data_IF_842270678584
#
_entry.id   IF_842270678584
#
_cell.length_a   1.000
_cell.length_b   1.000
_cell.length_c   1.000
_cell.angle_alpha   90.00
_cell.angle_beta   90.00
_cell.angle_gamma   90.00
#
_symmetry.space_group_name_H-M   'P 1'
#
loop_
_entity.id
_entity.type
_entity.pdbx_description
1 polymer ?
#
# COMPACT_ATOMS: atom_id res chain seq x y z
N UNK A 1 23.47 8.17 -13.68
CA UNK A 1 22.15 6.73 -14.02
C UNK A 1 22.06 7.32 -15.63
N UNK A 2 22.64 5.90 -16.36
CA UNK A 2 22.51 6.07 -17.98
C UNK A 2 20.64 6.39 -17.94
N UNK A 3 20.73 7.39 -19.28
CA UNK A 3 19.28 7.45 -19.90
C UNK A 3 18.43 6.36 -20.07
N UNK A 4 18.82 5.14 -20.22
CA UNK A 4 17.86 4.37 -20.66
C UNK A 4 17.59 3.70 -19.59
N UNK A 5 18.48 3.46 -18.10
CA UNK A 5 17.88 3.06 -16.86
C UNK A 5 17.27 4.31 -16.08
N UNK A 6 17.29 5.81 -16.64
CA UNK A 6 16.12 6.72 -15.68
C UNK A 6 14.66 6.25 -17.20
N UNK A 7 14.30 6.04 -18.22
CA UNK A 7 14.00 5.94 -18.97
C UNK A 7 13.21 4.74 -18.80
N UNK A 8 13.69 3.43 -18.08
CA UNK A 8 13.34 2.44 -17.81
C UNK A 8 12.39 2.91 -16.29
N UNK A 9 13.00 3.30 -15.25
CA UNK A 9 12.67 3.75 -14.06
C UNK A 9 11.57 4.49 -13.90
N UNK A 10 11.26 5.60 -15.05
CA UNK A 10 10.09 6.53 -14.82
C UNK A 10 8.68 5.81 -15.45
N UNK A 11 9.23 4.63 -16.95
CA UNK A 11 7.94 3.91 -17.20
C UNK A 11 7.64 3.05 -16.07
N UNK A 12 8.47 2.44 -15.47
CA UNK A 12 8.09 1.41 -14.34
C UNK A 12 6.92 2.34 -13.92
N UNK A 13 7.45 3.42 -13.06
CA UNK A 13 6.82 4.01 -11.81
C UNK A 13 5.38 4.36 -12.37
N UNK A 14 5.46 4.94 -13.54
CA UNK A 14 3.94 5.82 -14.07
C UNK A 14 3.18 4.14 -14.33
N UNK A 15 3.99 3.21 -14.73
CA UNK A 15 2.66 1.89 -15.05
C UNK A 15 2.07 1.58 -13.59
N UNK A 16 2.69 0.85 -12.58
CA UNK A 16 2.77 0.90 -11.23
C UNK A 16 2.01 1.92 -10.69
N UNK A 17 2.37 3.27 -10.81
CA UNK A 17 0.86 4.33 -10.76
C UNK A 17 -0.55 4.13 -11.62
N UNK A 18 -0.52 3.96 -12.68
CA UNK A 18 -1.53 3.36 -13.29
C UNK A 18 -2.07 2.05 -12.63
N UNK A 19 -1.60 0.87 -11.62
CA UNK A 19 -2.62 -0.20 -11.95
C UNK A 19 -2.72 0.62 -10.49
N UNK A 20 -1.81 0.71 -9.92
CA UNK A 20 -2.45 0.99 -8.45
C UNK A 20 -3.94 1.63 -8.18
N UNK A 21 -3.93 2.98 -9.38
CA UNK A 21 -5.34 3.52 -9.26
C UNK A 21 -6.32 2.78 -9.59
N UNK A 22 -6.09 2.01 -10.52
CA UNK A 22 -7.14 0.97 -11.51
C UNK A 22 -7.29 0.10 -11.16
N UNK A 23 -6.64 -0.36 -10.13
CA UNK A 23 -7.19 -1.55 -9.11
C UNK A 23 -8.67 -1.36 -8.43
N UNK A 24 -8.62 -0.75 -7.58
CA UNK A 24 -9.46 -0.13 -6.67
C UNK A 24 -10.32 0.46 -7.49
N UNK A 25 -10.48 1.07 -8.50
CA UNK A 25 -11.85 1.47 -9.63
C UNK A 25 -12.50 -0.15 -9.95
N UNK A 26 -11.87 -0.69 -10.51
CA UNK A 26 -12.35 -1.60 -11.95
C UNK A 26 -12.65 -3.09 -11.15
N UNK A 27 -12.03 -3.06 -9.55
CA UNK A 27 -11.58 -4.68 -9.39
C UNK A 27 -13.01 -5.27 -8.38
N UNK A 28 -13.97 -6.28 -9.45
CA UNK A 28 -15.31 -6.79 -8.55
C UNK A 28 -15.06 -7.02 -7.24
N UNK A 29 -14.05 -7.50 -6.76
CA UNK A 29 -13.05 -8.02 -5.59
C UNK A 29 -13.09 -7.03 -4.35
N UNK A 30 -14.54 -6.78 -4.09
CA UNK A 30 -13.89 -5.82 -2.24
C UNK A 30 -15.32 -5.88 -1.39
N UNK A 31 -14.64 -5.59 -0.77
CA UNK A 31 -15.24 -5.38 0.63
C UNK A 31 -15.27 -3.50 1.45
N UNK A 32 -16.32 -3.32 1.05
CA UNK A 32 -16.87 -1.74 1.55
C UNK A 32 -17.68 -1.91 2.51
N UNK A 33 -17.07 -1.76 3.89
CA UNK A 33 -17.67 -1.17 4.97
C UNK A 33 -17.15 0.14 5.39
N UNK A 34 -17.86 1.37 5.45
CA UNK A 34 -17.41 2.70 5.57
C UNK A 34 -16.82 2.81 6.76
N UNK A 35 -15.91 3.63 7.59
CA UNK A 35 -14.56 4.36 6.32
C UNK A 35 -13.67 3.16 5.47
N UNK A 36 -14.05 2.17 6.01
CA UNK A 36 -13.30 0.84 5.39
C UNK A 36 -13.36 0.25 4.28
N UNK A 37 -12.79 0.32 3.22
CA UNK A 37 -12.64 -0.39 2.01
C UNK A 37 -11.36 -0.82 1.87
N UNK A 38 -11.84 -2.64 0.80
CA UNK A 38 -10.53 -3.57 0.87
C UNK A 38 -10.99 -4.03 -0.81
N UNK A 39 -10.13 -3.54 -1.24
CA UNK A 39 -10.17 -3.98 -2.87
C UNK A 39 -8.97 -4.99 -2.94
N UNK A 40 -9.02 -5.85 -3.76
CA UNK A 40 -8.65 -7.32 -3.55
C UNK A 40 -7.36 -7.33 -4.73
N UNK A 41 -5.89 -6.90 -4.23
CA UNK A 41 -4.99 -6.71 -4.91
C UNK A 41 -4.45 -4.98 -4.85
N UNK A 42 -5.30 -4.05 -4.23
CA UNK A 42 -4.93 -3.00 -4.13
C UNK A 42 -3.55 -2.21 -4.00
N UNK A 43 -2.59 -3.06 -3.10
CA UNK A 43 -2.18 -2.64 -2.77
C UNK A 43 -0.56 -3.22 -3.44
N UNK A 44 -0.83 -4.24 -4.68
CA UNK A 44 0.21 -5.06 -4.97
C UNK A 44 0.92 -4.27 -5.85
N UNK A 45 0.86 -2.98 -6.66
CA UNK A 45 1.25 -2.07 -6.93
C UNK A 45 2.52 -1.20 -6.37
N UNK A 46 1.97 -1.08 -5.17
CA UNK A 46 2.79 -0.44 -4.22
C UNK A 46 4.08 -1.09 -3.48
N UNK A 47 3.21 -2.77 -3.49
CA UNK A 47 4.54 -3.77 -2.91
C UNK A 47 5.35 -4.10 -4.15
N UNK A 48 4.98 -4.09 -5.34
CA UNK A 48 6.10 -4.31 -6.18
C UNK A 48 7.10 -3.12 -6.50
N UNK A 49 6.63 -2.09 -6.25
CA UNK A 49 7.26 -0.74 -6.33
C UNK A 49 8.26 -0.66 -5.33
N UNK A 50 7.77 -1.14 -3.79
CA UNK A 50 8.91 -1.13 -2.95
C UNK A 50 9.94 -2.38 -3.22
N UNK A 51 9.84 -3.27 -3.47
CA UNK A 51 10.73 -4.82 -3.96
C UNK A 51 11.69 -4.37 -4.71
N UNK A 52 11.38 -2.81 -5.81
CA UNK A 52 12.11 -2.84 -7.19
C UNK A 52 13.06 -1.70 -6.48
N UNK A 53 12.63 -0.08 -5.57
CA UNK A 53 13.46 0.78 -5.39
C UNK A 53 12.53 1.64 -4.28
N UNK A 54 13.29 2.25 -3.58
CA UNK A 54 12.51 2.98 -2.13
C UNK A 54 11.81 4.76 -3.09
N UNK A 55 12.55 4.60 -3.96
CA UNK A 55 12.41 6.03 -4.65
C UNK A 55 10.76 5.73 -5.06
N UNK A 56 10.77 4.26 -5.93
CA UNK A 56 10.07 4.13 -6.93
C UNK A 56 8.51 3.74 -6.12
N UNK A 57 8.48 3.64 -4.63
CA UNK A 57 7.48 3.24 -3.34
C UNK A 57 6.79 4.49 -3.23
N UNK A 58 8.11 5.54 -3.37
CA UNK A 58 7.65 7.20 -2.78
C UNK A 58 6.76 7.45 -4.10
N UNK A 59 7.16 7.56 -5.26
CA UNK A 59 6.76 8.08 -6.38
C UNK A 59 5.22 7.34 -6.76
N UNK A 60 5.35 6.47 -6.56
CA UNK A 60 4.48 5.75 -6.81
C UNK A 60 2.86 5.51 -5.52
N UNK A 61 3.22 5.72 -4.42
CA UNK A 61 2.22 6.10 -3.32
C UNK A 61 1.84 7.46 -3.29
N UNK A 62 2.70 8.53 -3.33
CA UNK A 62 2.21 9.66 -3.74
C UNK A 62 1.38 10.10 -5.11
N UNK A 63 2.15 9.48 -5.98
CA UNK A 63 0.92 9.79 -7.75
C UNK A 63 -0.21 9.05 -7.51
N UNK A 64 -0.76 8.03 -6.88
CA UNK A 64 -1.94 7.02 -6.72
C UNK A 64 -2.63 7.76 -5.71
N UNK A 65 -2.03 8.36 -4.61
CA UNK A 65 -2.95 9.10 -3.79
C UNK A 65 -3.37 10.12 -4.39
N UNK A 66 -2.93 11.07 -4.95
CA UNK A 66 -3.23 12.40 -5.98
C UNK A 66 -4.20 11.58 -6.74
N UNK A 67 -4.00 10.43 -7.70
CA UNK A 67 -4.91 9.86 -8.74
C UNK A 67 -6.32 9.71 -7.95
N UNK A 68 -6.44 8.85 -6.22
CA UNK A 68 -7.30 8.99 -5.72
C UNK A 68 -8.21 10.17 -5.87
N UNK A 69 -7.48 11.53 -5.35
CA UNK A 69 -8.65 12.40 -5.16
C UNK A 69 -8.64 13.22 -6.25
N UNK A 70 -8.28 12.53 -7.37
CA UNK A 70 -8.61 13.29 -8.44
C UNK A 70 -9.66 12.51 -9.11
N UNK A 71 -9.84 11.03 -9.12
CA UNK A 71 -11.04 10.55 -9.34
C UNK A 71 -12.22 10.40 -7.94
N UNK A 72 -12.09 11.77 -7.57
CA UNK A 72 -13.30 12.01 -6.68
C UNK A 72 -13.30 10.72 -5.64
N UNK A 73 -12.51 10.23 -4.84
CA UNK A 73 -12.92 9.42 -3.84
C UNK A 73 -12.66 9.97 -2.27
N UNK A 74 -13.82 9.85 -1.06
CA UNK A 74 -13.75 10.26 -0.09
C UNK A 74 -12.67 10.46 0.81
N UNK A 75 -12.37 11.88 1.19
CA UNK A 75 -11.13 12.58 1.77
C UNK A 75 -10.12 11.33 2.53
N UNK A 76 -11.53 10.77 3.24
CA UNK A 76 -10.63 10.17 3.98
C UNK A 76 -10.06 8.49 3.63
N UNK A 77 -10.35 8.06 2.41
CA UNK A 77 -9.59 7.13 1.36
C UNK A 77 -8.41 8.06 1.26
N UNK A 78 -8.67 9.01 0.90
CA UNK A 78 -7.01 9.59 -0.34
C UNK A 78 -5.91 9.81 1.26
N UNK A 79 -6.44 10.10 2.06
CA UNK A 79 -5.86 10.32 3.41
C UNK A 79 -4.86 8.75 3.79
N UNK A 80 -5.83 7.94 3.61
CA UNK A 80 -5.65 6.27 4.15
C UNK A 80 -4.30 5.91 2.93
N UNK A 81 -4.70 6.46 2.10
CA UNK A 81 -3.76 6.33 0.84
C UNK A 81 -2.47 7.08 0.87
N UNK A 82 -2.00 8.56 1.74
CA UNK A 82 -1.08 8.95 1.36
C UNK A 82 -0.81 7.81 2.85
N UNK A 83 -0.75 7.74 3.38
CA UNK A 83 -0.50 6.99 5.27
C UNK A 83 0.39 6.14 4.48
N UNK A 84 0.24 5.48 3.38
CA UNK A 84 1.14 4.36 2.82
C UNK A 84 2.69 4.80 2.45
N UNK A 85 2.85 5.85 2.81
CA UNK A 85 3.89 6.30 2.65
C UNK A 85 4.98 5.84 3.88
N UNK A 86 4.04 5.04 5.10
CA UNK A 86 5.04 5.19 6.24
C UNK A 86 5.69 3.93 5.97
N UNK A 87 4.47 2.43 5.69
CA UNK A 87 5.26 0.99 5.23
C UNK A 87 6.02 1.00 4.35
N UNK A 88 5.58 1.62 3.08
CA UNK A 88 5.65 1.27 1.66
C UNK A 88 7.50 1.87 1.44
N UNK A 89 7.76 3.43 2.21
CA UNK A 89 9.27 3.68 2.43
C UNK A 89 9.90 3.06 3.57
N UNK A 90 9.25 3.02 4.47
CA UNK A 90 10.33 1.81 5.56
C UNK A 90 10.87 0.05 5.14
N UNK A 91 9.52 -0.22 4.51
CA UNK A 91 9.81 -1.61 3.57
C UNK A 91 10.38 -1.53 2.74
N UNK A 92 10.90 -0.37 1.63
CA UNK A 92 11.45 -0.26 0.64
C UNK A 92 12.96 -0.17 1.16
N UNK A 93 13.54 0.96 2.07
CA UNK A 93 14.83 1.10 2.78
C UNK A 93 15.18 -0.22 3.14
N UNK A 94 14.12 -0.78 4.10
CA UNK A 94 14.77 -1.89 4.82
C UNK A 94 15.29 -3.24 3.57
N UNK A 95 14.22 -3.67 2.76
CA UNK A 95 14.62 -4.41 1.61
C UNK A 95 15.65 -4.30 0.81
N UNK A 96 15.94 -2.56 0.44
CA UNK A 96 17.65 -2.80 0.14
C UNK A 96 19.28 -3.24 0.62
N UNK A 97 18.96 -2.92 1.93
CA UNK A 97 20.16 -3.50 3.12
C UNK A 97 19.37 -5.35 2.82
N UNK A 98 18.52 -5.51 3.11
CA UNK A 98 18.00 -6.88 2.95
C UNK A 98 17.25 -7.98 2.23
N UNK A 99 17.57 -7.84 0.75
CA UNK A 99 17.33 -8.22 -0.28
C UNK A 99 16.61 -10.03 0.00
N UNK A 100 17.39 -10.60 0.95
CA UNK A 100 17.21 -11.88 0.94
C UNK A 100 16.03 -12.41 1.80
N UNK A 101 15.31 -11.20 1.83
CA UNK A 101 14.27 -11.01 2.90
C UNK A 101 13.29 -11.73 2.69
N UNK A 102 12.52 -11.50 0.65
CA UNK A 102 11.97 -11.84 -0.17
C UNK A 102 11.83 -13.26 -0.64
N UNK A 103 13.54 -14.12 -0.25
CA UNK A 103 13.66 -15.33 -0.59
C UNK A 103 13.45 -16.41 0.37
N UNK A 104 13.47 -15.35 1.73
CA UNK A 104 13.78 -16.55 2.90
C UNK A 104 11.57 -16.75 3.49
N UNK A 105 10.95 -17.83 3.53
CA UNK A 105 9.89 -17.60 3.66
C UNK A 105 9.36 -17.17 5.53
N UNK A 106 10.61 -17.48 6.05
CA UNK A 106 10.69 -16.86 7.62
C UNK A 106 10.42 -15.45 7.59
N UNK A 107 11.48 -15.02 7.08
CA UNK A 107 11.82 -13.41 7.11
C UNK A 107 10.94 -12.78 6.64
N UNK A 108 10.21 -13.58 5.10
CA UNK A 108 9.06 -12.77 4.48
C UNK A 108 7.75 -12.34 5.15
N UNK A 109 7.49 -13.93 5.85
CA UNK A 109 6.27 -13.94 7.16
C UNK A 109 6.63 -12.75 7.81
N UNK A 110 7.30 -12.54 8.99
CA UNK A 110 7.92 -11.48 9.85
C UNK A 110 7.84 -10.46 9.56
N UNK A 111 8.19 -9.81 8.37
CA UNK A 111 8.68 -8.89 7.45
C UNK A 111 6.94 -8.50 6.90
N UNK A 112 6.21 -9.19 6.46
CA UNK A 112 4.85 -8.69 5.89
C UNK A 112 4.17 -8.35 7.30
N UNK A 113 4.04 -8.86 8.07
CA UNK A 113 3.46 -9.06 9.52
C UNK A 113 3.91 -7.25 9.97
N UNK A 114 4.85 -7.24 10.50
CA UNK A 114 5.36 -5.58 10.62
C UNK A 114 4.97 -4.81 9.72
N UNK A 115 5.11 -4.96 8.60
CA UNK A 115 4.84 -4.30 7.82
C UNK A 115 3.04 -3.76 7.56
N UNK A 116 2.77 -4.75 8.32
CA UNK A 116 0.76 -4.91 8.11
C UNK A 116 0.76 -4.21 9.82
N UNK A 117 1.45 -4.35 10.50
CA UNK A 117 1.03 -3.50 11.93
C UNK A 117 1.72 -2.02 11.01
N UNK A 118 2.54 -1.88 10.91
CA UNK A 118 2.68 -0.25 10.40
C UNK A 118 1.85 0.61 9.51
N UNK A 119 1.14 -0.20 8.38
CA UNK A 119 0.13 0.21 7.43
C UNK A 119 -1.02 0.21 8.54
N UNK A 120 -1.19 -0.40 9.51
CA UNK A 120 -2.74 -0.95 10.36
C UNK A 120 -2.77 0.90 10.99
N UNK A 121 -2.18 1.10 11.79
CA UNK A 121 -1.68 2.48 12.66
C UNK A 121 -1.61 3.53 11.60
N UNK A 122 -0.64 3.42 10.71
CA UNK A 122 -0.47 4.74 10.00
C UNK A 122 -2.56 4.90 9.38
N UNK A 123 -2.96 4.03 8.90
CA UNK A 123 -4.08 4.47 8.31
C UNK A 123 -5.23 4.44 9.92
N UNK A 124 -5.20 4.10 10.59
CA UNK A 124 -5.88 4.04 11.95
C UNK A 124 -5.81 5.40 12.36
N UNK A 125 -4.50 6.12 12.20
CA UNK A 125 -4.10 7.29 12.55
C UNK A 125 -4.52 8.45 11.99
N UNK A 126 -4.36 8.20 10.28
CA UNK A 126 -5.16 8.99 9.39
C UNK A 126 -6.46 9.19 9.80
N UNK A 127 -7.53 8.15 9.99
CA UNK A 127 -8.78 8.00 9.90
C UNK A 127 -9.20 9.00 11.26
N UNK A 128 -8.47 8.82 12.38
CA UNK A 128 -8.51 9.30 13.63
C UNK A 128 -8.51 11.14 13.50
N UNK A 129 -7.28 11.63 12.50
CA UNK A 129 -7.14 13.18 12.32
C UNK A 129 -8.44 13.26 11.63
N UNK A 130 -8.74 12.56 10.57
CA UNK A 130 -9.97 13.05 10.03
C UNK A 130 -11.37 12.97 10.72
N UNK A 131 -11.84 11.76 11.54
CA UNK A 131 -12.85 12.48 12.09
C UNK A 131 -12.90 12.97 13.34
N UNK A 132 -11.64 13.24 14.00
CA UNK A 132 -11.08 14.12 15.26
C UNK A 132 -11.60 15.94 14.46
N UNK A 133 -10.96 15.85 13.00
CA UNK A 133 -11.43 17.46 12.56
C UNK A 133 -12.97 17.89 12.14
N UNK A 134 -13.58 16.52 12.07
CA UNK A 134 -15.27 16.57 11.34
C UNK A 134 -15.87 16.68 12.43
N UNK A 135 -15.51 16.33 13.64
CA UNK A 135 -16.02 16.73 14.90
C UNK A 135 -16.76 15.09 15.61
N UNK A 136 -16.45 13.99 15.06
CA UNK A 136 -16.92 12.94 15.12
C UNK A 136 -16.63 12.38 16.65
N UNK A 137 -17.60 11.69 17.70
CA UNK A 137 -17.08 11.26 18.31
C UNK A 137 -16.61 9.96 18.59
N UNK A 138 -14.99 10.25 18.69
CA UNK A 138 -14.63 8.77 18.59
C UNK A 138 -14.56 7.73 19.26
N UNK A 139 -15.54 8.09 20.60
CA UNK A 139 -15.50 6.91 21.47
C UNK A 139 -16.62 5.89 20.68
N UNK A 140 -17.49 6.07 20.01
CA UNK A 140 -18.39 5.49 19.49
C UNK A 140 -17.74 4.90 17.70
N UNK A 141 -16.67 5.02 17.56
CA UNK A 141 -16.08 4.85 16.30
C UNK A 141 -15.07 3.89 17.04
N UNK A 142 -14.71 3.35 18.02
CA UNK A 142 -13.39 2.02 18.33
C UNK A 142 -13.43 1.37 17.47
N UNK A 143 -14.67 0.75 17.50
CA UNK A 143 -15.00 -0.56 16.61
C UNK A 143 -14.51 -0.27 15.12
N UNK A 144 -14.96 0.39 15.01
CA UNK A 144 -14.82 1.03 13.40
C UNK A 144 -13.19 1.33 13.18
N UNK A 145 -12.62 1.71 14.01
CA UNK A 145 -11.13 2.21 13.85
C UNK A 145 -10.29 0.91 14.29
N UNK A 146 -10.39 0.33 15.18
CA UNK A 146 -9.27 -0.53 15.48
C UNK A 146 -9.83 -2.09 14.87
N UNK A 147 -10.95 -2.64 14.69
CA UNK A 147 -11.73 -3.95 14.24
C UNK A 147 -11.61 -3.72 13.17
N UNK A 148 -12.21 -2.93 12.26
CA UNK A 148 -12.51 -2.60 10.83
C UNK A 148 -11.46 -2.38 10.20
N UNK A 149 -11.06 -0.97 10.67
CA UNK A 149 -9.63 -0.24 9.79
C UNK A 149 -8.11 -1.03 10.31
N UNK A 150 -7.93 -0.76 11.67
CA UNK A 150 -7.00 -1.60 12.05
C UNK A 150 -6.35 -3.21 11.59
N UNK A 151 -7.71 -4.07 12.02
CA UNK A 151 -7.43 -5.64 11.90
C UNK A 151 -7.38 -5.91 10.82
N UNK A 152 -8.83 -5.06 9.81
CA UNK A 152 -9.09 -5.41 8.32
C UNK A 152 -7.70 -5.33 7.86
N UNK A 153 -6.96 -4.13 7.92
CA UNK A 153 -5.82 -3.34 6.85
C UNK A 153 -5.01 -4.60 7.29
N UNK A 154 -4.15 -5.20 8.29
CA UNK A 154 -3.52 -6.20 8.67
C UNK A 154 -3.84 -7.23 7.61
N UNK A 155 -5.07 -8.04 7.76
CA UNK A 155 -5.02 -8.93 6.94
C UNK A 155 -4.63 -8.58 5.63
N UNK A 156 -5.57 -7.46 4.88
CA UNK A 156 -5.91 -7.09 3.22
C UNK A 156 -4.49 -6.63 3.17
N UNK A 157 -3.49 -6.49 3.68
CA UNK A 157 -2.35 -5.87 3.23
C UNK A 157 -1.38 -7.27 3.42
N UNK A 158 -1.68 -8.12 3.79
CA UNK A 158 -0.74 -9.40 4.36
C UNK A 158 -0.96 -10.05 2.96
N UNK A 159 -2.31 -10.22 2.42
CA UNK A 159 -2.74 -10.73 1.16
C UNK A 159 -2.64 -10.27 -0.17
N UNK A 160 -2.20 -9.00 0.04
CA UNK A 160 -1.73 -8.25 -1.12
C UNK A 160 -0.29 -7.88 -1.62
N UNK A 161 0.50 -8.11 0.06
CA UNK A 161 1.70 -8.86 -0.16
C UNK A 161 2.09 -10.01 -1.07
N UNK A 162 1.61 -11.22 -0.76
CA UNK A 162 2.23 -12.24 -1.14
C UNK A 162 1.28 -12.53 -2.66
N UNK A 163 0.43 -11.88 -2.72
CA UNK A 163 0.42 -11.64 -4.07
C UNK A 163 1.13 -10.58 -5.03
N UNK A 164 1.54 -9.44 -4.69
CA UNK A 164 2.90 -8.98 -5.28
C UNK A 164 3.99 -9.57 -5.31
N UNK A 165 4.47 -10.80 -3.88
CA UNK A 165 5.34 -11.47 -4.17
C UNK A 165 5.53 -12.55 -5.43
N UNK A 166 4.29 -13.26 -5.10
CA UNK A 166 4.36 -13.93 -6.50
C UNK A 166 4.37 -13.78 -7.61
N UNK A 167 3.65 -12.18 -7.89
CA UNK A 167 4.20 -11.75 -9.31
C UNK A 167 5.34 -11.52 -9.23
N UNK A 168 6.29 -10.86 -8.35
CA UNK A 168 7.60 -10.50 -8.66
C UNK A 168 8.63 -11.36 -8.64
N UNK A 169 8.50 -12.49 -8.25
CA UNK A 169 8.88 -13.58 -7.92
C UNK A 169 8.72 -14.27 -9.85
N UNK A 170 7.84 -14.07 -9.92
CA UNK A 170 7.32 -15.15 -11.37
C UNK A 170 7.82 -14.29 -12.95
N UNK A 171 8.15 -12.65 -12.46
CA UNK A 171 8.97 -11.47 -13.16
C UNK A 171 10.56 -12.15 -13.50
N UNK A 172 10.68 -12.37 -12.13
CA UNK A 172 12.16 -12.29 -11.78
C UNK A 172 12.78 -13.48 -12.27
N UNK A 173 12.45 -14.88 -12.77
CA UNK A 173 12.61 -15.69 -13.38
C UNK A 173 12.76 -15.87 -14.54
N UNK A 174 12.13 -14.79 -15.43
CA UNK A 174 11.67 -14.69 -16.92
C UNK A 174 13.10 -14.01 -17.48
N UNK A 175 14.18 -13.17 -16.58
CA UNK A 175 15.21 -12.96 -17.26
C UNK A 175 16.29 -12.80 -15.95
#
# INVERSE_FOLDING_TARGET
>A
MNIQKKTQFMTLTALLTAIAILIPLVMPFKVVIPPASYTLGSHVAIFIAMFLSPWMAIFVIIASSLGFLMAGYPIVIVLRAFSHIFFGTLGAFYLQKHPQTLDNPKSSLIFNFVLGLVHAIAEVFACIIFYASTGTDLKNMFYVLFVLVGFGTIVHSMIDYYLALAVYKALRKRH
#
